data_IF_544367721609
#
_entry.id   IF_544367721609
#
_cell.length_a   1.000
_cell.length_b   1.000
_cell.length_c   1.000
_cell.angle_alpha   90.00
_cell.angle_beta   90.00
_cell.angle_gamma   90.00
#
_symmetry.space_group_name_H-M   'P 1'
#
loop_
_entity.id
_entity.type
_entity.pdbx_description
1 polymer ?
#
# COMPACT_ATOMS: atom_id res chain seq x y z
N UNK A 1 69.03 0.04 33.09
CA UNK A 1 67.98 -0.58 32.70
C UNK A 1 66.43 0.29 33.23
N UNK A 2 66.70 1.03 34.22
CA UNK A 2 65.12 1.65 35.13
C UNK A 2 65.12 3.22 34.25
N UNK A 3 66.14 3.78 34.13
CA UNK A 3 65.68 5.21 33.07
C UNK A 3 64.36 4.75 31.60
N UNK A 4 64.62 4.05 31.47
CA UNK A 4 63.73 3.77 29.83
C UNK A 4 62.51 3.51 30.15
N UNK A 5 62.29 2.91 30.87
CA UNK A 5 60.87 2.98 31.25
C UNK A 5 59.72 4.21 32.00
N UNK A 6 60.75 4.60 32.32
CA UNK A 6 59.59 6.12 32.87
C UNK A 6 59.44 6.93 32.00
N UNK A 7 60.66 7.28 30.74
CA UNK A 7 60.16 7.77 29.81
C UNK A 7 58.93 6.82 28.66
N UNK A 8 59.26 5.68 28.83
CA UNK A 8 58.10 5.41 28.01
C UNK A 8 56.28 5.31 28.58
N UNK A 9 56.46 5.69 30.18
CA UNK A 9 55.10 5.62 31.10
C UNK A 9 54.75 7.24 30.27
N UNK A 10 55.47 7.88 30.89
CA UNK A 10 55.05 9.39 30.53
C UNK A 10 55.09 9.63 28.25
N UNK A 11 55.14 9.53 27.89
CA UNK A 11 54.62 9.33 26.38
C UNK A 11 53.24 8.83 26.57
N UNK A 12 52.98 7.70 26.91
CA UNK A 12 51.66 7.30 26.87
C UNK A 12 50.49 7.88 27.68
N UNK A 13 50.99 8.94 28.62
CA UNK A 13 50.25 9.19 29.80
C UNK A 13 49.30 10.67 28.71
N UNK A 14 50.57 11.10 27.94
CA UNK A 14 49.50 12.64 27.02
C UNK A 14 49.14 12.68 26.22
N UNK A 15 48.74 11.04 25.32
CA UNK A 15 47.74 10.59 24.69
C UNK A 15 46.48 10.56 24.48
N UNK A 16 45.82 10.93 25.72
CA UNK A 16 44.48 10.32 26.38
C UNK A 16 43.57 12.15 26.75
N UNK A 17 44.18 13.08 26.10
CA UNK A 17 43.41 14.16 26.44
C UNK A 17 42.41 14.76 25.38
N UNK A 18 42.20 14.14 24.60
CA UNK A 18 41.99 14.97 23.06
C UNK A 18 41.19 13.88 22.62
N UNK A 19 40.00 13.53 23.36
CA UNK A 19 38.60 12.55 22.55
C UNK A 19 37.34 13.22 23.30
N UNK A 20 37.08 14.05 23.63
CA UNK A 20 35.60 14.71 24.03
C UNK A 20 35.32 15.12 22.44
N UNK A 21 35.14 14.54 21.51
CA UNK A 21 33.83 14.48 20.73
C UNK A 21 32.71 14.57 21.57
N UNK A 22 32.26 15.92 21.59
CA UNK A 22 31.07 16.19 21.86
C UNK A 22 29.70 15.78 20.67
N UNK A 23 29.01 14.31 21.91
CA UNK A 23 27.66 14.34 20.82
C UNK A 23 26.89 16.01 20.18
N UNK A 24 27.15 16.10 19.18
CA UNK A 24 25.93 17.29 18.42
C UNK A 24 25.04 16.54 18.63
N UNK A 25 23.73 17.08 19.52
CA UNK A 25 22.59 16.61 19.33
C UNK A 25 21.99 17.61 18.45
N UNK A 26 22.32 16.85 16.86
CA UNK A 26 21.09 17.04 16.38
C UNK A 26 20.03 18.09 16.55
N UNK A 27 20.25 19.44 16.61
CA UNK A 27 18.95 20.05 16.79
C UNK A 27 17.67 19.91 16.07
N UNK A 28 16.44 19.75 16.60
CA UNK A 28 15.09 19.69 15.60
C UNK A 28 15.24 20.53 14.44
N UNK A 29 15.88 21.94 14.23
CA UNK A 29 15.81 22.68 12.94
C UNK A 29 16.90 21.94 11.64
N UNK A 30 17.45 21.15 12.52
CA UNK A 30 18.23 20.59 11.19
C UNK A 30 17.98 19.47 9.66
N UNK A 31 16.57 19.16 10.22
CA UNK A 31 15.66 17.91 9.92
C UNK A 31 14.34 18.87 7.87
N UNK A 32 14.90 20.12 8.23
CA UNK A 32 14.18 21.11 7.65
C UNK A 32 14.26 21.23 6.03
N UNK A 33 15.31 20.13 5.78
CA UNK A 33 15.65 20.50 4.38
C UNK A 33 14.66 20.26 3.72
N UNK A 34 13.86 21.12 3.27
CA UNK A 34 12.63 20.95 2.72
C UNK A 34 13.09 20.47 0.98
N UNK A 35 12.86 19.39 0.96
CA UNK A 35 13.50 18.99 -0.47
C UNK A 35 12.08 20.02 -0.91
N UNK A 36 12.21 20.18 -1.47
CA UNK A 36 11.37 21.79 -3.03
C UNK A 36 10.93 20.06 -4.01
N UNK A 37 10.16 19.76 -3.55
CA UNK A 37 8.68 19.21 -4.53
C UNK A 37 8.57 19.71 -5.22
N UNK A 38 9.39 19.07 -6.55
CA UNK A 38 9.52 19.73 -8.04
C UNK A 38 7.74 19.01 -8.84
N UNK A 39 6.57 18.98 -7.71
CA UNK A 39 5.21 18.33 -8.45
C UNK A 39 4.05 18.94 -8.01
N UNK A 40 2.85 18.79 -8.30
CA UNK A 40 1.98 19.54 -7.63
C UNK A 40 1.49 18.85 -6.36
N UNK A 41 0.90 19.75 -5.37
CA UNK A 41 0.48 19.87 -4.53
C UNK A 41 -0.61 18.53 -3.78
N UNK A 42 0.26 17.16 -3.43
CA UNK A 42 -0.86 16.56 -3.10
C UNK A 42 -1.89 17.22 -1.71
N UNK A 43 -2.98 17.28 -1.79
CA UNK A 43 -4.11 17.54 -1.05
C UNK A 43 -4.80 15.97 -0.04
N UNK A 44 -4.16 16.18 1.02
CA UNK A 44 -4.99 15.58 1.94
C UNK A 44 -6.04 15.01 2.57
N UNK A 45 -6.95 16.22 2.42
CA UNK A 45 -8.18 16.62 2.54
C UNK A 45 -8.70 15.59 1.47
N UNK A 46 -8.70 15.61 0.08
CA UNK A 46 -9.11 15.23 -0.95
C UNK A 46 -9.00 13.50 -1.11
N UNK A 47 -7.92 13.20 -0.61
CA UNK A 47 -7.54 11.42 -0.08
C UNK A 47 -8.36 11.66 0.98
N UNK A 48 -8.92 12.12 2.21
CA UNK A 48 -9.04 11.62 3.15
C UNK A 48 -10.93 11.76 2.69
N UNK A 49 -11.37 12.95 2.08
CA UNK A 49 -12.91 12.64 1.81
C UNK A 49 -12.76 11.35 0.51
N UNK A 50 -11.85 10.46 -0.48
CA UNK A 50 -12.23 9.69 -1.09
C UNK A 50 -12.53 8.15 -0.25
N UNK A 51 -11.88 8.43 1.06
CA UNK A 51 -11.29 7.28 2.38
C UNK A 51 -12.96 7.15 2.56
N UNK A 52 -13.55 8.32 3.03
CA UNK A 52 -14.45 8.57 3.91
C UNK A 52 -15.76 8.30 2.83
N UNK A 53 -15.83 8.38 1.56
CA UNK A 53 -16.88 8.39 0.78
C UNK A 53 -17.01 6.46 0.15
N UNK A 54 -15.52 5.80 0.17
CA UNK A 54 -15.37 4.54 0.78
C UNK A 54 -16.32 3.96 1.49
N UNK A 55 -16.04 4.55 3.02
CA UNK A 55 -16.71 4.00 4.01
C UNK A 55 -18.12 4.33 3.89
N UNK A 56 -18.42 5.26 3.51
CA UNK A 56 -20.02 5.51 3.60
C UNK A 56 -20.92 4.21 2.82
N UNK A 57 -20.29 3.97 1.49
CA UNK A 57 -21.18 2.58 1.18
C UNK A 57 -21.36 1.13 2.38
N UNK A 58 -20.56 1.83 3.33
CA UNK A 58 -20.48 0.28 4.31
C UNK A 58 -19.84 -0.54 3.93
N UNK A 59 -19.38 -1.98 5.11
CA UNK A 59 -18.34 -3.02 4.78
C UNK A 59 -18.37 -3.45 3.07
N UNK A 60 -17.16 -3.54 2.15
CA UNK A 60 -17.21 -3.71 0.68
C UNK A 60 -17.44 -5.21 0.86
N UNK A 61 -17.34 -6.14 1.31
CA UNK A 61 -18.00 -7.42 1.60
C UNK A 61 -17.99 -7.84 0.16
N UNK A 62 -17.56 -8.96 -0.55
CA UNK A 62 -17.46 -9.82 -1.50
C UNK A 62 -18.82 -10.64 -1.89
N UNK A 63 -19.62 -10.03 -2.93
CA UNK A 63 -21.14 -10.04 -3.35
C UNK A 63 -21.96 -9.50 -2.29
N UNK A 64 -21.50 -8.41 -1.99
CA UNK A 64 -22.16 -7.37 -1.08
C UNK A 64 -22.77 -6.14 -2.00
N UNK A 65 -23.75 -5.87 -1.51
CA UNK A 65 -24.48 -4.52 -2.73
C UNK A 65 -23.91 -3.21 -2.04
N UNK A 66 -22.93 -2.68 -0.72
CA UNK A 66 -21.93 -1.95 -0.85
C UNK A 66 -20.65 -2.24 -1.68
N UNK A 67 -20.24 -3.82 -1.64
CA UNK A 67 -19.25 -3.98 -2.35
C UNK A 67 -19.11 -2.98 -4.31
N UNK A 68 -20.81 -3.81 -4.65
CA UNK A 68 -20.83 -3.28 -6.01
C UNK A 68 -20.83 -1.63 -6.27
N UNK A 69 -21.54 -1.33 -5.08
CA UNK A 69 -22.01 -0.08 -5.12
C UNK A 69 -20.26 1.01 -5.15
N UNK A 70 -19.84 0.68 -4.47
CA UNK A 70 -18.34 1.05 -4.19
C UNK A 70 -17.31 0.98 -5.57
N UNK A 71 -17.13 -0.59 -5.83
CA UNK A 71 -16.75 -0.61 -6.60
C UNK A 71 -16.77 0.45 -8.09
N UNK A 72 -18.39 0.49 -8.79
CA UNK A 72 -19.11 1.31 -9.72
C UNK A 72 -18.20 2.91 -8.98
N UNK A 73 -18.24 3.37 -7.99
CA UNK A 73 -17.92 4.68 -7.85
C UNK A 73 -16.31 4.87 -8.16
N UNK A 74 -15.98 4.01 -7.36
CA UNK A 74 -14.46 3.85 -8.18
C UNK A 74 -13.93 4.17 -9.29
N UNK A 75 -14.46 2.92 -10.32
CA UNK A 75 -14.80 3.07 -11.74
C UNK A 75 -14.84 4.59 -12.26
N UNK A 76 -16.18 5.14 -11.77
CA UNK A 76 -16.85 6.12 -12.03
C UNK A 76 -15.43 7.63 -11.90
N UNK A 77 -15.13 7.25 -10.74
CA UNK A 77 -14.37 8.06 -10.15
C UNK A 77 -12.66 8.23 -11.03
N UNK A 78 -11.82 7.30 -11.45
CA UNK A 78 -11.04 7.29 -12.24
C UNK A 78 -11.65 7.71 -13.92
N UNK A 79 -12.59 7.51 -14.36
CA UNK A 79 -12.93 7.69 -15.45
C UNK A 79 -13.19 9.63 -15.48
N UNK A 80 -14.04 10.01 -14.30
CA UNK A 80 -13.96 11.71 -13.82
C UNK A 80 -12.31 11.93 -14.01
N UNK A 81 -11.51 11.49 -13.91
CA UNK A 81 -10.23 11.71 -13.78
C UNK A 81 -9.35 11.81 -15.51
N UNK A 82 -10.18 10.99 -16.02
CA UNK A 82 -9.78 10.96 -17.54
C UNK A 82 -9.32 10.17 -18.29
N UNK A 83 -9.18 8.87 -16.97
CA UNK A 83 -8.28 7.96 -17.38
C UNK A 83 -9.08 6.23 -17.84
N UNK A 84 -8.51 5.66 -18.48
CA UNK A 84 -9.35 4.59 -19.64
C UNK A 84 -9.52 3.36 -18.18
N UNK A 85 -10.75 2.71 -18.08
CA UNK A 85 -10.83 1.74 -17.10
C UNK A 85 -10.95 0.34 -17.61
N UNK A 86 -10.14 -0.27 -17.16
CA UNK A 86 -10.93 -1.70 -17.52
C UNK A 86 -11.15 -2.09 -16.26
N UNK A 87 -12.40 -3.55 -16.16
CA UNK A 87 -13.11 -3.83 -15.55
C UNK A 87 -12.79 -5.48 -15.69
N UNK A 88 -11.44 -5.99 -14.94
CA UNK A 88 -11.50 -7.22 -14.81
C UNK A 88 -12.52 -8.06 -14.32
N UNK A 89 -13.60 -8.71 -14.43
CA UNK A 89 -14.35 -9.34 -13.81
C UNK A 89 -14.04 -11.05 -13.58
N UNK A 90 -14.20 -11.51 -12.55
CA UNK A 90 -13.80 -12.81 -12.76
C UNK A 90 -14.79 -13.76 -11.21
N UNK A 91 -15.06 -14.89 -11.32
CA UNK A 91 -15.29 -15.77 -10.36
C UNK A 91 -14.14 -16.34 -9.79
N UNK A 92 -13.77 -15.76 -8.40
CA UNK A 92 -13.31 -16.78 -7.63
C UNK A 92 -13.35 -17.73 -6.50
N UNK A 93 -12.94 -18.26 -6.12
CA UNK A 93 -12.98 -19.13 -4.73
C UNK A 93 -12.42 -18.71 -3.60
N UNK A 94 -12.98 -18.64 -2.80
CA UNK A 94 -12.78 -18.25 -1.18
C UNK A 94 -12.41 -19.64 -0.82
N UNK A 95 -11.61 -19.56 0.42
CA UNK A 95 -11.23 -20.54 1.36
C UNK A 95 -12.20 -21.75 1.45
N UNK A 96 -13.40 -21.53 1.63
CA UNK A 96 -14.60 -22.31 2.03
C UNK A 96 -15.55 -22.50 0.25
N UNK A 97 -14.75 -22.74 -0.93
CA UNK A 97 -15.41 -22.92 -1.97
C UNK A 97 -16.47 -22.01 -2.17
N UNK A 98 -16.73 -20.68 -1.64
CA UNK A 98 -17.54 -19.63 -2.06
C UNK A 98 -17.10 -19.03 -3.19
N UNK A 99 -18.20 -18.96 -4.11
CA UNK A 99 -18.23 -18.21 -5.29
C UNK A 99 -17.73 -16.80 -4.92
N UNK A 100 -16.96 -15.99 -5.56
CA UNK A 100 -16.50 -14.64 -5.25
C UNK A 100 -16.62 -14.01 -6.53
N UNK A 101 -17.69 -13.41 -6.83
CA UNK A 101 -17.68 -12.28 -8.31
C UNK A 101 -17.15 -11.00 -7.84
N UNK A 102 -15.30 -11.17 -8.42
CA UNK A 102 -14.45 -10.45 -7.86
C UNK A 102 -14.03 -9.10 -9.47
N UNK A 103 -13.82 -7.86 -9.25
CA UNK A 103 -13.75 -7.11 -9.94
C UNK A 103 -12.49 -6.50 -9.99
N UNK A 104 -10.88 -6.28 -10.43
CA UNK A 104 -9.93 -5.59 -10.65
C UNK A 104 -10.75 -4.59 -11.03
N UNK A 105 -10.42 -3.93 -10.64
CA UNK A 105 -10.21 -2.50 -11.52
C UNK A 105 -8.77 -1.54 -11.97
N UNK A 106 -8.55 -1.75 -13.21
CA UNK A 106 -7.36 -1.03 -13.34
C UNK A 106 -7.55 0.24 -14.43
N UNK A 107 -7.00 1.24 -13.94
CA UNK A 107 -7.37 2.68 -14.32
C UNK A 107 -6.12 3.25 -14.83
N UNK A 108 -6.31 3.88 -16.17
CA UNK A 108 -5.07 3.70 -17.11
C UNK A 108 -4.55 5.33 -17.43
N UNK A 109 -3.65 5.97 -17.06
CA UNK A 109 -3.04 7.24 -17.52
C UNK A 109 -1.91 7.02 -18.44
N UNK A 110 -2.19 7.21 -19.69
CA UNK A 110 -1.66 7.07 -21.02
C UNK A 110 -0.93 5.66 -21.15
N UNK A 111 -2.51 5.13 -21.44
CA UNK A 111 -2.27 3.38 -21.86
C UNK A 111 -1.48 3.15 -23.21
N UNK A 112 -1.18 4.25 -23.81
CA UNK A 112 0.10 4.08 -25.18
C UNK A 112 1.30 4.49 -25.04
N UNK A 113 1.64 4.34 -23.64
CA UNK A 113 3.37 4.55 -22.93
C UNK A 113 4.11 3.21 -22.94
N UNK A 114 5.12 3.03 -23.45
CA UNK A 114 6.34 2.28 -23.52
C UNK A 114 6.46 1.95 -22.19
N UNK A 115 6.96 2.81 -21.64
CA UNK A 115 7.52 2.75 -19.96
C UNK A 115 6.53 2.93 -19.05
N UNK A 116 5.93 2.21 -18.16
CA UNK A 116 4.90 2.00 -17.55
C UNK A 116 5.15 2.03 -16.12
N UNK A 117 4.83 2.36 -14.77
CA UNK A 117 4.59 1.71 -13.47
C UNK A 117 3.23 1.41 -12.97
N UNK A 118 3.37 0.67 -12.35
CA UNK A 118 1.95 0.48 -10.55
C UNK A 118 1.98 1.40 -9.39
N UNK A 119 0.84 1.57 -9.74
CA UNK A 119 0.73 1.68 -8.12
C UNK A 119 -0.94 0.87 -7.92
N UNK A 120 -0.93 -0.01 -6.70
CA UNK A 120 -2.00 -0.96 -6.39
C UNK A 120 -2.32 -0.81 -4.90
N UNK A 121 -3.22 -1.14 -4.55
CA UNK A 121 -4.09 -1.51 -3.34
C UNK A 121 -5.45 -2.11 -3.85
N UNK A 122 -5.73 -2.88 -2.44
CA UNK A 122 -6.61 -3.47 -2.94
C UNK A 122 -8.05 -2.34 -1.99
N UNK A 123 -9.26 -3.19 -2.69
CA UNK A 123 -10.21 -2.43 -2.41
C UNK A 123 -11.86 -2.80 -1.76
N UNK A 124 -11.85 -4.06 -1.38
CA UNK A 124 -12.64 -5.05 -0.88
C UNK A 124 -12.40 -4.88 0.55
N UNK A 125 -13.00 -5.43 1.72
CA UNK A 125 -13.05 -5.60 2.96
C UNK A 125 -13.31 -7.36 3.68
N UNK A 126 -12.53 -6.92 4.84
CA UNK A 126 -12.64 -8.33 5.13
C UNK A 126 -14.37 -8.43 6.04
N UNK A 127 -14.75 -9.77 5.40
CA UNK A 127 -16.21 -10.20 6.22
C UNK A 127 -15.70 -10.19 7.65
N UNK A 128 -14.89 -10.47 8.05
CA UNK A 128 -15.11 -10.85 9.42
C UNK A 128 -13.96 -10.30 10.39
N UNK A 129 -14.40 -9.85 11.91
CA UNK A 129 -13.05 -9.09 12.94
C UNK A 129 -12.43 -10.04 13.24
N UNK A 130 -11.79 -11.28 12.65
CA UNK A 130 -11.83 -13.01 13.46
C UNK A 130 -10.31 -12.47 14.37
N UNK A 131 -9.35 -11.20 14.46
CA UNK A 131 -8.26 -10.67 15.32
C UNK A 131 -9.08 -9.41 16.27
N UNK A 132 -10.47 -9.38 16.33
CA UNK A 132 -10.92 -8.58 17.48
C UNK A 132 -10.38 -9.13 18.74
N UNK A 133 -9.85 -8.28 19.97
CA UNK A 133 -9.86 -8.80 21.03
C UNK A 133 -10.99 -9.67 22.09
N UNK A 134 -12.45 -9.22 21.48
CA UNK A 134 -14.11 -10.24 21.73
C UNK A 134 -14.51 -10.37 20.66
N UNK A 135 -14.18 -12.00 21.13
CA UNK A 135 -14.90 -13.11 20.01
C UNK A 135 -16.01 -13.01 19.53
N UNK A 136 -16.71 -12.09 20.72
CA UNK A 136 -18.28 -11.38 19.92
C UNK A 136 -18.15 -11.24 18.62
N UNK A 137 -17.01 -10.12 18.21
CA UNK A 137 -17.08 -9.58 17.31
C UNK A 137 -16.41 -10.51 15.67
N UNK A 138 -15.87 -11.34 16.00
CA UNK A 138 -15.48 -11.76 14.70
C UNK A 138 -15.94 -12.42 13.71
N UNK A 139 -17.23 -12.08 14.12
CA UNK A 139 -18.29 -12.21 12.62
C UNK A 139 -18.49 -11.77 12.18
N UNK A 140 -18.40 -10.29 12.31
CA UNK A 140 -18.66 -8.60 12.72
C UNK A 140 -17.74 -8.34 11.11
N UNK A 141 -18.57 -7.93 10.27
CA UNK A 141 -17.77 -7.21 9.34
C UNK A 141 -16.79 -6.14 9.51
N UNK A 142 -15.98 -5.50 8.88
CA UNK A 142 -14.97 -4.28 8.95
C UNK A 142 -15.10 -3.30 8.03
N UNK A 143 -15.61 -1.94 8.59
CA UNK A 143 -15.45 -1.01 8.00
C UNK A 143 -13.74 -0.45 6.60
N UNK A 144 -12.96 -1.49 7.06
CA UNK A 144 -11.66 -1.82 6.42
C UNK A 144 -11.17 -0.25 6.11
N UNK A 145 -11.28 1.08 6.95
CA UNK A 145 -10.97 2.52 6.83
C UNK A 145 -9.99 2.44 6.09
N UNK A 146 -8.87 1.85 6.89
CA UNK A 146 -7.28 2.03 6.65
C UNK A 146 -6.79 1.03 6.11
N UNK A 147 -7.30 -0.19 6.06
CA UNK A 147 -6.97 -1.50 4.94
C UNK A 147 -7.91 -1.46 3.96
N UNK A 148 -7.24 -1.62 2.54
CA UNK A 148 -7.94 -1.26 1.64
C UNK A 148 -7.97 0.25 1.25
N UNK A 149 -8.96 1.07 2.14
CA UNK A 149 -9.43 2.07 1.73
C UNK A 149 -8.64 3.32 1.50
N UNK A 150 -7.43 3.17 2.31
CA UNK A 150 -6.52 4.37 2.50
C UNK A 150 -5.78 4.29 1.40
N UNK A 151 -5.15 3.14 0.93
CA UNK A 151 -4.55 2.83 -0.65
C UNK A 151 -4.84 3.83 -1.61
N UNK A 152 -6.44 3.13 -1.73
CA UNK A 152 -7.46 3.45 -2.96
C UNK A 152 -7.80 5.04 -2.75
N UNK A 153 -8.05 5.93 -2.06
CA UNK A 153 -7.81 6.70 -1.42
C UNK A 153 -6.75 7.89 -1.63
N UNK A 154 -5.23 7.43 -1.80
CA UNK A 154 -4.49 8.33 -2.12
C UNK A 154 -3.97 8.06 -3.80
N UNK A 155 -4.12 6.71 -4.36
CA UNK A 155 -4.31 6.36 -5.79
C UNK A 155 -5.40 7.72 -6.26
N UNK A 156 -6.53 7.80 -5.89
CA UNK A 156 -7.59 8.34 -6.12
C UNK A 156 -6.72 9.91 -6.73
N UNK A 157 -6.10 10.40 -5.28
CA UNK A 157 -5.83 11.97 -5.54
C UNK A 157 -4.23 12.20 -6.40
N UNK A 158 -3.62 10.95 -6.12
CA UNK A 158 -2.84 10.68 -7.23
C UNK A 158 -3.15 11.11 -9.03
N UNK A 159 -4.27 10.34 -9.06
CA UNK A 159 -5.08 10.12 -10.30
C UNK A 159 -5.67 11.71 -10.61
N UNK A 160 -5.76 12.26 -9.53
CA UNK A 160 -6.65 13.48 -9.93
C UNK A 160 -4.88 14.61 -9.89
N UNK A 161 -4.26 14.44 -9.38
CA UNK A 161 -2.73 15.45 -9.82
C UNK A 161 -2.34 15.56 -11.25
N UNK A 162 -2.60 13.97 -12.06
CA UNK A 162 -2.12 13.94 -13.08
C UNK A 162 -2.92 14.50 -13.78
N UNK A 163 -3.83 14.86 -13.88
CA UNK A 163 -4.60 15.95 -14.76
C UNK A 163 -3.96 16.99 -15.20
N UNK A 164 -3.32 17.51 -14.50
CA UNK A 164 -2.73 18.84 -14.62
C UNK A 164 -1.12 18.87 -14.47
N UNK A 165 -0.91 17.57 -14.64
CA UNK A 165 0.83 17.33 -14.57
C UNK A 165 1.51 16.32 -15.87
N UNK A 166 2.22 16.46 -16.50
CA UNK A 166 2.84 15.79 -17.54
C UNK A 166 3.78 14.83 -17.46
N UNK A 167 3.40 13.78 -16.35
CA UNK A 167 4.81 12.60 -17.01
C UNK A 167 4.77 11.85 -18.25
N UNK A 168 6.10 11.66 -18.04
CA UNK A 168 6.71 11.12 -19.40
C UNK A 168 6.34 9.32 -19.58
N UNK A 169 6.01 8.75 -18.10
CA UNK A 169 5.57 7.24 -17.81
C UNK A 169 3.97 7.25 -18.06
N UNK A 170 3.64 5.86 -18.64
CA UNK A 170 2.05 5.46 -17.99
C UNK A 170 2.30 5.41 -16.76
N UNK A 171 0.94 5.45 -16.09
CA UNK A 171 0.90 4.75 -15.03
C UNK A 171 -0.20 3.98 -14.88
N UNK A 172 -0.52 2.77 -14.45
CA UNK A 172 -1.28 1.73 -14.46
C UNK A 172 -1.68 1.71 -13.08
N UNK A 173 -3.15 2.01 -12.14
CA UNK A 173 -3.95 2.24 -10.98
C UNK A 173 -4.51 1.12 -11.10
N UNK A 174 -4.04 -0.02 -10.33
CA UNK A 174 -5.24 -1.16 -9.69
C UNK A 174 -5.50 -1.86 -8.93
N UNK A 175 -6.87 -1.39 -8.57
CA UNK A 175 -7.56 -2.07 -7.23
C UNK A 175 -7.93 -2.67 -7.39
N UNK A 176 -7.23 -4.13 -6.79
CA UNK A 176 -7.27 -5.29 -6.76
C UNK A 176 -8.61 -5.50 -5.58
N UNK A 177 -8.87 -7.10 -6.15
CA UNK A 177 -10.78 -7.40 -5.60
C UNK A 177 -10.36 -8.51 -4.76
N UNK A 178 -11.05 -9.14 -3.83
CA UNK A 178 -10.85 -10.18 -2.93
C UNK A 178 -9.51 -10.60 -2.57
N UNK A 179 -9.05 -9.46 -1.88
CA UNK A 179 -7.59 -9.53 -1.13
C UNK A 179 -7.99 -10.22 0.34
N UNK A 180 -9.04 -9.84 0.47
CA UNK A 180 -9.19 -10.17 2.35
C UNK A 180 -10.11 -11.08 2.64
N UNK A 181 -10.40 -11.89 1.64
CA UNK A 181 -10.89 -12.78 2.14
C UNK A 181 -10.23 -14.07 2.27
N UNK A 182 -9.05 -13.86 3.18
CA UNK A 182 -8.78 -14.62 3.34
C UNK A 182 -8.85 -15.59 4.65
N UNK A 183 -8.50 -16.80 4.73
CA UNK A 183 -8.52 -17.83 5.86
C UNK A 183 -8.70 -17.22 7.55
N UNK A 184 -10.08 -17.30 8.13
CA UNK A 184 -10.31 -16.65 9.06
C UNK A 184 -9.63 -17.77 10.54
N UNK A 185 -9.22 -17.07 11.93
CA UNK A 185 -8.57 -17.77 12.54
C UNK A 185 -9.45 -18.87 13.23
N UNK A 186 -10.83 -18.73 13.00
CA UNK A 186 -11.31 -20.12 13.87
C UNK A 186 -11.53 -21.40 12.53
N UNK A 187 -10.92 -21.20 11.51
CA UNK A 187 -10.81 -22.44 10.21
C UNK A 187 -10.04 -23.29 10.36
N UNK A 188 -9.45 -24.19 11.92
CA UNK A 188 -8.65 -24.66 11.75
C UNK A 188 -9.04 -26.00 11.54
N UNK A 189 -9.58 -26.43 11.12
CA UNK A 189 -9.94 -27.59 9.93
C UNK A 189 -9.34 -27.46 8.75
N UNK A 190 -9.14 -26.21 8.04
CA UNK A 190 -8.44 -26.47 6.78
C UNK A 190 -7.50 -26.91 6.65
N UNK A 191 -6.90 -27.87 5.81
CA UNK A 191 -6.03 -28.53 5.53
C UNK A 191 -4.96 -28.04 4.20
N UNK A 192 -5.44 -26.87 3.61
CA UNK A 192 -4.73 -26.32 2.18
C UNK A 192 -3.36 -25.21 2.98
N UNK A 193 -2.68 -24.65 1.87
CA UNK A 193 -2.17 -23.42 2.11
C UNK A 193 -2.72 -22.33 2.51
N UNK A 194 -2.70 -21.41 3.58
CA UNK A 194 -3.62 -20.64 3.80
C UNK A 194 -2.97 -19.41 3.09
N UNK A 195 -1.66 -19.02 2.53
CA UNK A 195 -1.44 -18.11 1.85
C UNK A 195 -2.26 -18.09 0.45
N UNK A 196 -2.37 -19.46 -0.13
CA UNK A 196 -3.41 -19.37 -0.85
C UNK A 196 -4.56 -18.82 -1.09
N UNK A 197 -4.82 -18.69 0.08
CA UNK A 197 -6.63 -18.56 0.42
C UNK A 197 -6.68 -16.63 0.27
N UNK A 198 -5.71 -15.65 0.50
CA UNK A 198 -5.61 -14.32 0.55
C UNK A 198 -5.19 -13.58 -1.10
N UNK A 199 -5.51 -12.06 -1.53
CA UNK A 199 -5.17 -11.67 -2.64
C UNK A 199 -5.48 -12.49 -3.62
N UNK A 200 -6.74 -12.81 -3.91
CA UNK A 200 -7.08 -13.92 -4.62
C UNK A 200 -6.93 -13.20 -6.31
N UNK A 201 -7.65 -11.77 -6.12
CA UNK A 201 -7.98 -10.77 -7.23
C UNK A 201 -5.96 -10.65 -8.24
N UNK A 202 -5.30 -10.27 -6.84
CA UNK A 202 -4.28 -10.11 -7.47
C UNK A 202 -3.14 -11.34 -8.02
N UNK A 203 -3.93 -12.30 -7.63
CA UNK A 203 -3.34 -13.89 -8.57
C UNK A 203 -4.13 -14.09 -9.79
N UNK A 204 -5.39 -13.93 -9.49
CA UNK A 204 -6.42 -13.39 -10.90
C UNK A 204 -5.39 -13.04 -11.95
N UNK A 205 -5.04 -11.61 -11.57
CA UNK A 205 -4.51 -10.70 -12.36
C UNK A 205 -2.87 -10.86 -13.06
N UNK A 206 -2.12 -12.06 -12.39
CA UNK A 206 -0.95 -12.39 -12.44
C UNK A 206 -0.92 -13.07 -13.52
N UNK A 207 -2.27 -14.07 -13.10
CA UNK A 207 -1.90 -15.38 -14.38
C UNK A 207 -3.32 -14.87 -15.50
N UNK A 208 -3.90 -13.90 -15.55
CA UNK A 208 -4.34 -12.90 -16.81
C UNK A 208 -4.32 -11.75 -17.12
N UNK A 209 -3.04 -11.26 -17.32
CA UNK A 209 -2.36 -10.09 -17.94
C UNK A 209 -3.72 -9.00 -18.41
N UNK A 210 -4.05 -8.05 -18.14
CA UNK A 210 -5.20 -6.94 -18.94
C UNK A 210 -4.55 -6.73 -20.31
N UNK A 211 -3.68 -7.15 -20.66
CA UNK A 211 -2.56 -6.44 -21.64
C UNK A 211 -1.53 -7.42 -22.31
N UNK A 212 -1.74 -8.06 -23.15
CA UNK A 212 -1.25 -9.63 -23.69
C UNK A 212 0.63 -8.57 -23.68
N UNK A 213 1.42 -9.34 -23.35
CA UNK A 213 2.83 -8.99 -23.04
C UNK A 213 3.22 -7.66 -21.97
N UNK A 214 2.28 -7.44 -21.06
CA UNK A 214 2.35 -6.25 -20.57
C UNK A 214 3.04 -6.44 -19.23
N UNK A 215 3.83 -5.29 -19.33
CA UNK A 215 5.18 -4.71 -18.81
C UNK A 215 5.30 -3.79 -17.91
N UNK A 216 5.65 -3.69 -16.45
CA UNK A 216 5.60 -2.49 -15.67
C UNK A 216 7.14 -2.39 -15.56
N UNK A 217 7.85 -1.43 -15.53
CA UNK A 217 8.98 -1.27 -14.57
C UNK A 217 9.15 -1.50 -13.42
N UNK A 218 8.17 -1.38 -12.63
CA UNK A 218 7.94 -1.00 -10.76
C UNK A 218 6.63 -0.73 -10.53
N UNK A 219 6.53 -1.45 -9.40
CA UNK A 219 5.32 -1.44 -8.54
C UNK A 219 4.95 -1.05 -7.49
N UNK A 220 4.39 -0.16 -7.31
CA UNK A 220 4.12 0.97 -5.91
C UNK A 220 2.66 -0.38 -5.13
N UNK A 221 2.82 -0.73 -3.98
CA UNK A 221 1.59 -1.32 -3.77
C UNK A 221 1.05 -0.31 -1.80
N UNK A 222 0.13 0.13 -1.69
CA UNK A 222 -0.07 0.75 -0.76
C UNK A 222 -1.62 0.36 0.25
N UNK A 223 -0.98 -0.15 0.74
CA UNK A 223 -1.47 -0.94 2.20
C UNK A 223 -1.63 -0.90 3.01
N UNK A 224 -2.64 -0.48 4.09
CA UNK A 224 -2.93 0.29 5.82
C UNK A 224 -2.06 1.57 5.54
N UNK A 225 -2.14 2.19 4.90
CA UNK A 225 -1.14 3.74 4.49
C UNK A 225 -1.63 5.19 5.33
N UNK A 226 -2.98 4.72 5.68
CA UNK A 226 -3.69 6.01 6.31
C UNK A 226 -3.60 6.27 8.09
N UNK A 227 -2.62 4.82 9.03
CA UNK A 227 -2.47 4.91 9.82
C UNK A 227 -2.01 6.18 10.73
N UNK A 228 -2.27 6.31 12.10
CA UNK A 228 -1.89 7.55 12.54
C UNK A 228 -0.49 7.15 12.98
N UNK A 229 0.37 7.98 13.01
CA UNK A 229 2.40 7.57 13.32
C UNK A 229 2.52 6.14 12.61
N UNK A 230 1.66 5.96 11.04
CA UNK A 230 2.62 4.98 10.68
C UNK A 230 3.78 4.85 9.87
N UNK A 231 4.58 3.86 10.12
CA UNK A 231 6.06 3.85 9.78
C UNK A 231 6.28 3.05 8.23
N UNK A 232 6.53 3.65 7.11
CA UNK A 232 6.79 2.71 5.91
C UNK A 232 8.34 2.08 6.03
N UNK A 233 8.51 1.03 6.45
CA UNK A 233 9.53 0.22 6.26
C UNK A 233 9.81 -0.31 5.09
N UNK A 234 11.68 -0.37 4.54
CA UNK A 234 11.63 -1.42 3.52
C UNK A 234 11.70 -2.37 4.28
N UNK A 235 11.09 -3.48 3.53
CA UNK A 235 10.81 -4.47 3.38
C UNK A 235 12.06 -5.58 2.95
N UNK A 236 12.37 -6.93 2.87
CA UNK A 236 13.77 -7.47 1.95
C UNK A 236 12.96 -7.22 0.92
N UNK A 237 12.29 -7.16 -0.30
CA UNK A 237 12.25 -7.04 -1.25
C UNK A 237 12.16 -5.81 -1.57
N UNK A 238 12.12 -4.88 -1.13
CA UNK A 238 11.95 -3.32 -1.28
C UNK A 238 13.18 -2.68 -1.82
N UNK A 239 14.28 -2.96 -0.71
CA UNK A 239 15.60 -2.69 -0.23
C UNK A 239 16.56 -3.31 -1.99
N UNK A 240 16.08 -3.60 -2.57
CA UNK A 240 16.35 -4.53 -4.24
C UNK A 240 16.43 -3.18 -5.22
N UNK A 241 15.07 -2.12 -4.83
CA UNK A 241 14.37 -1.30 -6.09
C UNK A 241 14.58 -0.01 -5.36
N UNK A 242 14.91 0.29 -3.73
CA UNK A 242 14.93 1.62 -3.64
C UNK A 242 16.35 1.86 -3.47
#
# INVERSE_FOLDING_TARGET
MKQNVIYFLLSLSLLMVFSCKGKQSLTKDEMTDSVATAGPVFMEDSAYEYCAKQCAFGPRIMNSVAHDNCGKWIVDKFRSFGLDVIEQKAELRGYDDTPLNATNIIAQYKPEAERRVIVCAHWDARPWADNDPDEKNHKTPIDAANDGVSGVGVMLEIARLLQTDTLSYGVDFICFDAEDWGLPTWATWFDGVSEGTWSLGSQYWGNHLHKEGYKAEYGILLDMVGGIGAQFLLEQGSTEYA
#
